data_IF_239490125910
#
_entry.id   IF_239490125910
#
_cell.length_a   1.000
_cell.length_b   1.000
_cell.length_c   1.000
_cell.angle_alpha   90.00
_cell.angle_beta   90.00
_cell.angle_gamma   90.00
#
_symmetry.space_group_name_H-M   'P 1'
#
loop_
_entity.id
_entity.type
_entity.pdbx_description
1 polymer ?
#
# COMPACT_ATOMS: atom_id res chain seq x y z
N UNK A 1 -6.05 11.91 37.17
CA UNK A 1 -5.72 12.49 35.60
C UNK A 1 -6.01 13.93 35.60
N UNK A 2 -5.37 14.86 35.80
CA UNK A 2 -6.28 16.18 35.26
C UNK A 2 -6.48 16.39 33.88
N UNK A 3 -6.22 16.02 32.81
CA UNK A 3 -6.83 16.26 31.50
C UNK A 3 -6.37 15.56 30.50
N UNK A 4 -6.56 15.25 29.31
CA UNK A 4 -6.21 14.89 28.28
C UNK A 4 -6.38 15.55 26.80
N UNK A 5 -5.40 15.56 26.59
CA UNK A 5 -5.42 16.80 25.31
C UNK A 5 -4.63 16.16 24.12
N UNK A 6 -5.83 16.65 22.68
CA UNK A 6 -5.69 15.71 21.71
C UNK A 6 -4.91 16.68 20.71
N UNK A 7 -4.01 16.22 20.02
CA UNK A 7 -3.35 17.17 18.56
C UNK A 7 -3.17 16.20 17.61
N UNK A 8 -3.60 16.82 16.39
CA UNK A 8 -3.42 16.66 14.95
C UNK A 8 -1.39 16.13 14.45
N UNK A 9 -1.28 14.86 14.30
CA UNK A 9 -0.20 13.84 13.97
C UNK A 9 0.35 14.24 12.32
N UNK A 10 -0.66 15.33 11.47
CA UNK A 10 -0.09 15.66 10.22
C UNK A 10 -0.34 14.04 9.38
N UNK A 11 -0.62 13.17 9.84
CA UNK A 11 -1.46 12.23 9.39
C UNK A 11 -2.78 12.16 9.44
N UNK A 12 -4.10 11.64 8.50
CA UNK A 12 -5.46 11.69 8.74
C UNK A 12 -5.95 11.13 9.60
N UNK A 13 -5.07 9.43 9.67
CA UNK A 13 -5.70 8.58 10.81
C UNK A 13 -5.35 8.50 11.85
N UNK A 14 -4.62 9.60 12.01
CA UNK A 14 -3.83 9.70 13.59
C UNK A 14 -3.88 10.51 14.14
N UNK A 15 -3.55 10.74 15.85
CA UNK A 15 -3.71 11.47 16.50
C UNK A 15 -2.87 11.04 17.70
N UNK A 16 -1.90 12.73 17.96
CA UNK A 16 -1.35 12.41 19.53
C UNK A 16 -2.51 12.51 20.55
N UNK A 17 -2.14 12.26 21.38
CA UNK A 17 -3.28 12.06 22.89
C UNK A 17 -1.87 12.30 24.08
N UNK A 18 -2.19 13.29 24.33
CA UNK A 18 -1.66 13.63 25.88
C UNK A 18 -1.78 13.57 27.18
N UNK A 19 -2.00 12.67 28.09
CA UNK A 19 -2.74 12.61 29.37
C UNK A 19 -1.51 13.28 30.34
N UNK A 20 -2.15 14.11 31.46
CA UNK A 20 -1.39 14.88 32.01
C UNK A 20 -2.38 15.15 33.45
N UNK A 21 -1.05 14.90 34.79
CA UNK A 21 -1.42 14.78 35.52
C UNK A 21 -0.19 14.94 37.10
N UNK A 22 -0.10 13.82 37.72
CA UNK A 22 1.12 14.08 38.84
C UNK A 22 2.27 13.73 37.72
N UNK A 23 1.86 12.57 36.95
CA UNK A 23 2.47 12.12 35.72
C UNK A 23 2.21 12.70 34.30
N UNK A 24 3.06 12.87 33.30
CA UNK A 24 2.35 12.72 31.85
C UNK A 24 3.12 11.81 31.36
N UNK A 25 1.99 11.40 30.10
CA UNK A 25 2.12 10.06 29.65
C UNK A 25 1.39 10.46 28.06
N UNK A 26 2.43 10.10 26.56
CA UNK A 26 1.86 10.66 25.71
C UNK A 26 2.03 9.39 24.57
N UNK A 27 1.03 9.51 24.07
CA UNK A 27 0.71 7.93 22.69
C UNK A 27 0.20 8.67 21.48
N UNK A 28 0.51 7.81 20.47
CA UNK A 28 -0.42 8.04 19.10
C UNK A 28 -1.08 6.83 18.70
N UNK A 29 -2.54 7.20 18.96
CA UNK A 29 -3.89 6.90 18.61
C UNK A 29 -4.16 6.59 17.44
N UNK A 30 -5.07 5.59 16.94
CA UNK A 30 -5.05 5.22 15.10
C UNK A 30 -6.81 4.98 15.43
N UNK A 31 -7.73 6.18 15.90
CA UNK A 31 -9.16 5.60 16.32
C UNK A 31 -9.80 4.95 14.49
N UNK A 32 -9.22 5.21 13.48
CA UNK A 32 -9.76 4.84 12.39
C UNK A 32 -9.02 3.45 11.62
N UNK A 33 -8.01 2.67 12.44
CA UNK A 33 -7.19 2.10 11.83
C UNK A 33 -6.51 2.75 11.13
N UNK A 34 -5.05 3.02 10.91
CA UNK A 34 -3.82 3.58 9.92
C UNK A 34 -4.31 3.07 8.65
N UNK A 35 -4.59 3.82 7.63
CA UNK A 35 -5.23 4.11 6.19
C UNK A 35 -4.26 4.98 5.63
N UNK A 36 -3.77 5.76 5.78
CA UNK A 36 -2.59 6.76 5.35
C UNK A 36 -1.21 6.69 5.05
N UNK A 37 -0.99 5.85 5.67
CA UNK A 37 0.52 4.68 5.90
C UNK A 37 0.22 3.16 5.39
N UNK A 38 1.10 2.75 4.23
CA UNK A 38 0.97 1.93 3.90
C UNK A 38 1.95 0.77 5.13
N UNK A 39 1.42 -0.20 5.50
CA UNK A 39 1.98 -1.28 6.21
C UNK A 39 3.15 -1.50 5.95
N UNK A 40 3.90 -2.19 6.98
CA UNK A 40 5.20 -2.53 7.46
C UNK A 40 5.15 -3.89 6.13
N UNK A 41 4.52 -4.48 6.41
CA UNK A 41 4.28 -5.81 6.38
C UNK A 41 3.30 -5.65 4.56
N UNK A 42 3.72 -5.06 3.80
CA UNK A 42 2.86 -4.71 2.46
C UNK A 42 3.88 -5.62 1.40
N UNK A 43 3.32 -6.70 0.78
CA UNK A 43 4.02 -7.75 0.25
C UNK A 43 3.89 -7.12 -0.98
N UNK A 44 5.18 -6.24 -1.18
CA UNK A 44 5.83 -6.02 -2.56
C UNK A 44 6.16 -6.86 -3.23
N UNK A 45 6.84 -8.17 -3.11
CA UNK A 45 7.22 -8.87 -3.83
C UNK A 45 5.99 -10.02 -4.43
N UNK A 46 5.38 -10.28 -3.74
CA UNK A 46 3.98 -10.64 -4.30
C UNK A 46 3.92 -9.93 -5.77
N UNK A 47 3.39 -8.53 -5.27
CA UNK A 47 2.31 -7.45 -6.11
C UNK A 47 3.60 -7.74 -7.20
N UNK A 48 4.65 -6.98 -7.15
CA UNK A 48 5.47 -6.52 -7.77
C UNK A 48 5.96 -8.22 -8.98
N UNK A 49 6.01 -9.12 -8.57
CA UNK A 49 6.44 -10.71 -9.27
C UNK A 49 5.06 -11.00 -9.99
N UNK A 50 3.65 -10.66 -9.49
CA UNK A 50 2.81 -10.55 -10.69
C UNK A 50 2.67 -9.91 -11.75
N UNK A 51 2.85 -7.91 -11.26
CA UNK A 51 2.97 -7.60 -12.34
C UNK A 51 4.07 -7.76 -13.10
N UNK A 52 5.47 -8.17 -13.01
CA UNK A 52 6.50 -8.62 -14.12
C UNK A 52 5.74 -10.37 -14.90
N UNK A 53 5.36 -10.72 -14.21
CA UNK A 53 4.44 -12.07 -15.42
C UNK A 53 3.72 -11.46 -16.07
N UNK A 54 2.62 -10.42 -15.63
CA UNK A 54 1.96 -9.74 -16.40
C UNK A 54 2.27 -9.33 -18.01
N UNK A 55 3.45 -8.83 -17.82
CA UNK A 55 4.25 -8.08 -18.90
C UNK A 55 4.68 -8.90 -19.34
N UNK A 56 5.49 -9.82 -19.18
CA UNK A 56 5.85 -11.16 -20.05
C UNK A 56 5.02 -11.94 -20.42
N UNK A 57 4.32 -11.86 -19.44
CA UNK A 57 2.85 -13.16 -20.49
C UNK A 57 2.30 -12.57 -21.59
N UNK A 58 2.02 -11.34 -21.73
CA UNK A 58 0.98 -10.37 -22.85
C UNK A 58 2.52 -10.32 -24.11
N UNK A 59 3.51 -9.66 -23.54
CA UNK A 59 4.60 -9.65 -24.55
C UNK A 59 4.78 -10.95 -25.43
N UNK A 60 4.69 -12.28 -25.03
CA UNK A 60 5.20 -13.44 -25.47
C UNK A 60 3.68 -13.60 -26.26
N UNK A 61 2.71 -13.56 -25.54
CA UNK A 61 1.28 -14.03 -26.54
C UNK A 61 0.87 -12.41 -28.08
N UNK A 62 1.47 -11.37 -27.40
CA UNK A 62 1.91 -10.00 -28.56
C UNK A 62 2.58 -11.26 -29.66
N UNK A 63 3.87 -11.45 -29.62
CA UNK A 63 4.74 -11.98 -30.13
C UNK A 63 4.11 -13.34 -30.88
N UNK A 64 3.23 -14.66 -30.23
CA UNK A 64 2.89 -15.94 -30.86
C UNK A 64 1.84 -15.18 -31.78
N UNK A 65 0.88 -14.28 -31.58
CA UNK A 65 -0.15 -13.38 -32.10
C UNK A 65 0.10 -13.36 -33.74
N UNK A 66 1.46 -12.39 -33.61
CA UNK A 66 2.13 -11.85 -34.73
C UNK A 66 2.12 -13.01 -35.88
N UNK A 67 3.27 -13.88 -35.25
CA UNK A 67 3.23 -15.03 -35.60
C UNK A 67 2.46 -16.19 -36.36
N UNK A 68 1.63 -16.61 -35.55
CA UNK A 68 0.15 -16.62 -36.23
C UNK A 68 -0.29 -16.31 -37.51
N UNK A 69 -0.28 -14.92 -37.09
CA UNK A 69 -1.59 -14.07 -38.22
C UNK A 69 -0.55 -14.11 -39.24
N UNK A 70 1.33 -13.93 -39.56
CA UNK A 70 2.25 -14.29 -40.08
C UNK A 70 1.44 -15.23 -41.05
N UNK A 71 1.88 -16.56 -40.80
CA UNK A 71 1.79 -17.60 -40.65
C UNK A 71 0.35 -18.00 -41.52
N UNK A 72 -0.91 -17.44 -41.04
CA UNK A 72 -2.03 -17.36 -42.20
C UNK A 72 -1.95 -16.73 -43.45
N UNK A 73 -1.27 -15.75 -43.20
CA UNK A 73 -1.15 -14.73 -44.38
C UNK A 73 -0.55 -14.84 -46.01
N UNK A 74 0.47 -16.11 -45.60
CA UNK A 74 1.39 -16.59 -46.23
C UNK A 74 1.17 -17.91 -46.55
N UNK A 75 -0.41 -18.39 -46.62
CA UNK A 75 -0.78 -19.58 -46.98
C UNK A 75 -2.13 -19.21 -47.46
#
# INVERSE_FOLDING_TARGET
>A
MRGIYTAPSGLESTCLVVAYGLDIYQTRVYPSKQFDVLKDDYDYVLISSVLFGLVFATMITKRLAQVKLLNRAWR
#
